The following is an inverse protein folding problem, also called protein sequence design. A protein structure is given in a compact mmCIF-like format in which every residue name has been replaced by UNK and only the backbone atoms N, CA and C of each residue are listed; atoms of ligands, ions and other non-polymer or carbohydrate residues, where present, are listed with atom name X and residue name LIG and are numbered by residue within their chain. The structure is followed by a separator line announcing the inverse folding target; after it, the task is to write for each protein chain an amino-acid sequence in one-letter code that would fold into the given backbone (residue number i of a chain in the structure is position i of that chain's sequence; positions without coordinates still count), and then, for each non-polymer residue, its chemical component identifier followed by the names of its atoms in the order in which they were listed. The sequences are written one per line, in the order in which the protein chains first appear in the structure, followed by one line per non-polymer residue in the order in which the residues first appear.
data_IF_617162191270
#
_entry.id   IF_617162191270
#
_cell.length_a   1.000
_cell.length_b   1.000
_cell.length_c   1.000
_cell.angle_alpha   90.00
_cell.angle_beta   90.00
_cell.angle_gamma   90.00
#
_symmetry.space_group_name_H-M   'P 1'
#
loop_
_entity.id
_entity.type
_entity.pdbx_description
1 polymer ?
#
# COMPACT_ATOMS: atom_id res chain seq x y z
N UNK A 1 3.92 -5.95 12.62
CA UNK A 1 2.70 -6.43 12.07
C UNK A 1 3.03 -7.72 11.99
N UNK A 2 1.92 -8.69 13.05
CA UNK A 2 2.07 -10.15 13.66
C UNK A 2 0.86 -10.48 12.70
N UNK A 3 1.48 -12.18 12.17
CA UNK A 3 0.47 -12.65 11.40
C UNK A 3 0.51 -12.39 10.30
N UNK A 4 0.31 -13.26 9.34
CA UNK A 4 0.14 -13.18 7.60
C UNK A 4 -0.82 -12.42 7.13
N UNK A 5 -0.78 -11.64 5.78
CA UNK A 5 -1.40 -10.88 5.05
C UNK A 5 -1.41 -11.87 4.14
N UNK A 6 -3.09 -12.90 3.93
CA UNK A 6 -2.59 -13.95 3.01
C UNK A 6 -2.74 -13.36 1.37
N UNK A 7 -3.39 -12.16 1.69
CA UNK A 7 -4.06 -11.33 0.20
C UNK A 7 -2.22 -10.71 -0.11
N UNK A 8 -1.47 -10.09 0.43
CA UNK A 8 -0.97 -9.64 -0.16
C UNK A 8 0.51 -10.79 -0.58
N UNK A 9 0.56 -12.27 0.65
CA UNK A 9 1.21 -12.74 0.01
C UNK A 9 0.75 -13.67 -1.41
N UNK A 10 -0.61 -13.67 -1.34
CA UNK A 10 -0.80 -14.46 -2.67
C UNK A 10 -0.50 -13.60 -3.98
N UNK A 11 -0.71 -12.00 -3.71
CA UNK A 11 -0.42 -11.28 -5.17
C UNK A 11 1.95 -11.44 -5.25
N UNK A 12 2.33 -11.84 -4.35
CA UNK A 12 3.54 -11.82 -4.03
C UNK A 12 4.41 -10.30 -3.66
N UNK A 13 3.97 -9.06 -2.80
CA UNK A 13 3.67 -8.10 -2.26
C UNK A 13 5.27 -8.31 -1.35
N UNK A 14 6.29 -7.39 -1.37
CA UNK A 14 7.07 -7.55 -0.52
C UNK A 14 7.76 -6.34 0.41
N UNK A 15 7.61 -6.45 1.82
CA UNK A 15 7.67 -5.38 2.14
C UNK A 15 9.38 -4.87 2.16
N UNK A 16 10.12 -3.75 1.49
CA UNK A 16 11.63 -3.59 1.53
C UNK A 16 11.98 -3.06 2.46
N UNK A 17 11.09 -2.60 3.64
CA UNK A 17 11.50 -1.37 4.35
C UNK A 17 10.25 -1.38 5.51
N UNK A 18 10.67 -1.21 6.67
CA UNK A 18 9.07 -0.77 7.66
C UNK A 18 10.13 -0.46 9.06
N UNK A 19 9.57 0.89 9.15
CA UNK A 19 9.73 1.24 10.58
C UNK A 19 8.07 2.01 11.08
N UNK A 20 8.12 2.51 12.48
CA UNK A 20 6.89 3.06 12.97
C UNK A 20 6.92 4.38 12.20
N UNK A 21 5.58 4.47 11.83
CA UNK A 21 4.52 4.87 10.78
C UNK A 21 5.23 4.98 9.49
N UNK A 22 6.05 4.09 8.79
CA UNK A 22 6.64 4.07 7.51
C UNK A 22 6.92 2.66 7.24
N UNK A 23 6.75 2.45 5.89
CA UNK A 23 6.76 1.23 4.97
C UNK A 23 7.12 1.61 3.70
N UNK A 24 7.84 0.80 3.29
CA UNK A 24 8.15 0.74 1.53
C UNK A 24 7.74 -0.53 1.10
N UNK A 25 7.07 -1.13 -0.13
CA UNK A 25 6.47 -2.39 -0.25
C UNK A 25 6.85 -2.06 -1.95
N UNK A 26 7.09 -3.28 -2.35
CA UNK A 26 7.44 -4.11 -3.88
C UNK A 26 6.34 -4.93 -4.45
N UNK A 27 6.40 -4.41 -5.83
CA UNK A 27 5.42 -5.25 -6.50
C UNK A 27 5.78 -5.38 -7.72
N UNK A 28 6.23 -6.40 -8.42
CA UNK A 28 6.45 -7.01 -10.00
C UNK A 28 5.28 -7.26 -10.62
N UNK A 29 4.76 -6.56 -11.21
CA UNK A 29 3.42 -6.63 -12.25
C UNK A 29 3.31 -7.66 -13.31
N UNK A 30 2.47 -9.14 -12.96
CA UNK A 30 2.27 -10.38 -13.18
C UNK A 30 1.12 -10.59 -13.91
N UNK A 31 0.83 -11.53 -14.66
CA UNK A 31 -0.38 -11.72 -15.79
C UNK A 31 -1.66 -11.46 -14.47
N UNK A 32 -1.56 -12.04 -13.44
CA UNK A 32 -2.68 -12.28 -12.43
C UNK A 32 -3.04 -10.43 -11.89
N UNK A 33 -1.97 -9.55 -11.60
CA UNK A 33 -2.30 -8.37 -11.47
C UNK A 33 -3.07 -7.56 -12.81
N UNK A 34 -3.30 -7.68 -13.61
CA UNK A 34 -3.85 -7.57 -14.81
C UNK A 34 -5.38 -7.18 -14.98
N UNK A 35 -5.77 -6.38 -15.86
CA UNK A 35 -7.50 -6.20 -16.05
C UNK A 35 -7.35 -6.82 -16.92
N UNK A 36 -8.97 -6.97 -17.91
CA UNK A 36 -9.34 -7.33 -18.84
C UNK A 36 -8.55 -6.67 -20.08
N UNK A 37 -8.42 -5.20 -19.98
CA UNK A 37 -7.99 -4.28 -20.65
C UNK A 37 -6.36 -4.28 -20.81
N UNK A 38 -5.51 -5.15 -20.49
CA UNK A 38 -4.22 -5.70 -20.22
C UNK A 38 -3.29 -4.60 -19.03
N UNK A 39 -4.08 -3.73 -18.06
CA UNK A 39 -3.61 -2.99 -17.59
C UNK A 39 -3.36 -3.26 -16.42
N UNK A 40 -2.60 -2.84 -15.28
CA UNK A 40 -3.08 -3.07 -14.14
C UNK A 40 -3.87 -3.12 -13.21
N UNK A 41 -4.34 -4.02 -12.70
CA UNK A 41 -5.64 -3.78 -12.18
C UNK A 41 -5.50 -2.27 -10.97
N UNK A 42 -6.84 -1.82 -10.82
CA UNK A 42 -6.87 -1.07 -9.88
C UNK A 42 -6.87 -1.56 -8.45
N UNK A 43 -7.38 -2.89 -8.44
CA UNK A 43 -7.88 -3.71 -7.33
C UNK A 43 -6.01 -3.79 -6.58
N UNK A 44 -5.19 -4.52 -7.46
CA UNK A 44 -3.85 -4.57 -7.49
C UNK A 44 -3.16 -3.72 -6.82
N UNK A 45 -3.23 -2.36 -7.63
CA UNK A 45 -2.38 -1.06 -7.12
C UNK A 45 -3.14 -0.58 -5.62
N UNK A 46 -4.09 -0.74 -5.44
CA UNK A 46 -4.95 -0.23 -4.46
C UNK A 46 -4.58 -1.61 -3.10
N UNK A 47 -4.51 -2.58 -3.50
CA UNK A 47 -3.89 -3.92 -2.65
C UNK A 47 -2.64 -3.45 -1.75
N UNK A 48 -1.47 -3.35 -3.01
CA UNK A 48 -0.32 -2.56 -2.28
C UNK A 48 0.26 -1.42 -1.24
N UNK A 49 -0.70 -0.90 -2.04
CA UNK A 49 -1.03 0.80 -0.92
C UNK A 49 -1.44 0.39 0.34
N UNK A 50 -2.74 -0.44 0.01
CA UNK A 50 -3.37 -0.26 1.82
C UNK A 50 -2.05 -1.22 2.25
N UNK A 51 -1.56 -2.50 2.15
CA UNK A 51 -0.90 -3.54 2.48
C UNK A 51 0.47 -2.42 2.97
N UNK A 52 1.11 -1.45 1.94
CA UNK A 52 2.30 -0.64 3.39
C UNK A 52 1.08 0.24 4.25
N UNK A 53 0.43 0.64 4.06
CA UNK A 53 -0.31 1.60 5.20
C UNK A 53 -0.59 0.72 6.30
N UNK A 54 -1.20 -0.46 5.92
CA UNK A 54 -1.34 -1.49 7.45
C UNK A 54 -0.04 -1.90 7.91
N UNK A 55 1.00 -1.72 7.17
CA UNK A 55 2.24 -2.31 8.18
C UNK A 55 2.88 -0.99 8.43
N UNK A 56 2.54 0.01 8.18
CA UNK A 56 3.15 1.60 8.60
C UNK A 56 2.51 1.40 10.11
N UNK A 57 0.52 1.18 9.86
CA UNK A 57 0.56 1.87 11.24
C UNK A 57 0.31 0.41 12.38
N UNK A 58 0.41 -0.92 12.22
CA UNK A 58 0.87 -1.55 13.28
C UNK A 58 2.17 -2.06 13.38
N UNK A 59 3.24 -1.19 13.04
CA UNK A 59 4.75 -1.95 13.70
C UNK A 59 4.56 -2.16 15.37
N UNK A 60 5.10 -3.01 15.27
CA UNK A 60 5.60 -3.45 16.77
C UNK A 60 4.38 -4.26 16.92
N UNK A 61 4.04 -4.06 18.71
CA UNK A 61 2.75 -3.76 19.23
C UNK A 61 1.62 -3.11 18.63
N UNK A 62 1.69 -2.14 17.75
CA UNK A 62 0.71 -0.87 17.39
C UNK A 62 -0.62 -2.30 16.70
N UNK A 63 -1.62 -1.61 16.55
CA UNK A 63 -2.91 -2.58 16.07
C UNK A 63 -3.80 -1.17 15.76
N UNK A 64 -4.03 -1.24 14.45
CA UNK A 64 -4.79 -0.46 13.81
C UNK A 64 -5.13 -0.87 12.94
N UNK A 65 -6.66 -0.46 12.54
CA UNK A 65 -7.12 -0.96 11.24
C UNK A 65 -7.77 0.53 10.68
N UNK A 66 -8.07 0.36 9.04
CA UNK A 66 -8.67 1.14 8.15
C UNK A 66 -10.03 2.09 8.36
N UNK A 67 -10.56 3.26 8.56
CA UNK A 67 -11.30 3.46 9.16
C UNK A 67 -11.96 4.07 7.64
N UNK A 68 -11.18 5.32 7.02
CA UNK A 68 -11.80 5.81 6.01
C UNK A 68 -10.46 5.83 4.57
N UNK A 69 -10.23 4.89 4.02
CA UNK A 69 -9.36 5.31 2.70
C UNK A 69 -9.81 5.51 1.18
N UNK A 70 -9.01 6.42 0.80
CA UNK A 70 -9.67 7.03 -0.87
C UNK A 70 -7.68 6.69 -1.64
N UNK A 71 -8.20 6.87 -2.81
CA UNK A 71 -7.29 6.51 -3.66
C UNK A 71 -7.56 7.41 -5.63
N UNK A 72 -6.12 8.01 -5.58
CA UNK A 72 -6.23 8.50 -7.39
C UNK A 72 -5.70 7.77 -8.01
N UNK A 73 -5.98 7.01 -9.12
CA UNK A 73 -5.45 6.26 -9.91
C UNK A 73 -4.95 7.53 -10.95
N UNK A 74 -3.23 8.17 -11.15
CA UNK A 74 -3.30 9.16 -12.22
C UNK A 74 -2.48 8.64 -13.53
N UNK A 75 -1.60 7.64 -13.51
CA UNK A 75 -0.87 7.19 -14.72
C UNK A 75 -1.19 5.22 -14.89
N UNK A 76 -1.32 4.59 -15.82
CA UNK A 76 -1.34 3.23 -15.85
C UNK A 76 0.22 2.61 -15.57
N UNK A 77 -0.49 1.42 -15.62
CA UNK A 77 0.78 0.42 -15.35
C UNK A 77 0.41 -0.93 -16.14
N UNK A 78 1.64 -1.79 -16.39
CA UNK A 78 1.37 -2.57 -17.76
C UNK A 78 2.19 -3.93 -17.20
N UNK A 79 2.15 -5.29 -17.66
CA UNK A 79 2.83 -6.24 -17.55
C UNK A 79 3.90 -6.09 -17.23
N UNK A 80 4.52 -6.33 -16.50
CA UNK A 80 6.47 -6.40 -16.23
C UNK A 80 7.00 -4.94 -15.60
N UNK A 81 6.62 -4.16 -15.35
CA UNK A 81 6.57 -3.25 -14.21
C UNK A 81 6.34 -3.34 -13.12
N UNK A 82 7.76 -2.96 -12.19
CA UNK A 82 7.96 -3.01 -10.88
C UNK A 82 7.33 -1.63 -10.20
N UNK A 83 6.23 -1.91 -9.61
CA UNK A 83 6.05 -0.57 -8.23
C UNK A 83 6.44 -0.88 -6.91
N UNK A 84 6.26 0.34 -6.82
CA UNK A 84 6.78 0.51 -5.03
C UNK A 84 5.73 1.75 -4.45
N UNK A 85 5.54 1.12 -3.40
CA UNK A 85 4.51 1.59 -2.52
C UNK A 85 5.37 2.51 -1.38
N UNK A 86 5.31 3.84 -0.94
CA UNK A 86 5.76 4.38 0.17
C UNK A 86 4.47 5.02 1.08
N UNK A 87 4.53 4.15 2.57
CA UNK A 87 3.46 5.07 3.47
C UNK A 87 3.91 5.92 4.60
N UNK A 88 3.72 6.77 4.42
CA UNK A 88 3.97 8.20 5.66
C UNK A 88 3.04 8.09 6.26
N UNK A 89 3.29 8.35 7.54
CA UNK A 89 2.73 9.04 8.78
C UNK A 89 2.48 10.55 8.67
N UNK A 90 1.17 11.24 8.04
CA UNK A 90 1.34 12.46 8.05
C UNK A 90 0.72 13.27 9.64
N UNK A 91 0.26 12.15 10.36
CA UNK A 91 -0.88 13.11 11.57
C UNK A 91 -0.92 11.85 12.14
N UNK A 92 -0.90 12.05 13.67
CA UNK A 92 -0.35 10.96 14.78
C UNK A 92 -1.66 11.49 15.88
N UNK A 93 -2.83 11.09 15.98
CA UNK A 93 -3.67 11.51 17.01
C UNK A 93 -3.89 10.52 18.60
N UNK A 94 -4.78 10.45 19.03
CA UNK A 94 -4.82 9.88 20.05
C UNK A 94 -5.86 8.48 19.83
N UNK A 95 -6.35 8.46 19.33
CA UNK A 95 -7.06 7.65 18.44
C UNK A 95 -7.25 7.36 17.07
N UNK A 96 -6.97 8.13 16.24
CA UNK A 96 -7.01 8.35 14.74
C UNK A 96 -5.30 8.13 14.36
N UNK A 97 -4.97 7.76 12.96
CA UNK A 97 -3.70 8.43 12.59
C UNK A 97 -4.02 8.54 10.81
N UNK A 98 -3.59 9.40 10.26
CA UNK A 98 -3.84 10.01 8.79
C UNK A 98 -2.18 9.28 8.23
N UNK A 99 -2.54 8.95 6.99
CA UNK A 99 -1.03 8.31 6.40
C UNK A 99 -1.53 7.95 4.98
N UNK A 100 -0.43 8.35 4.32
CA UNK A 100 -0.52 9.08 2.86
C UNK A 100 0.57 7.61 2.22
N UNK A 101 0.19 7.54 0.85
CA UNK A 101 0.77 6.38 0.24
C UNK A 101 1.09 6.67 -1.27
N UNK A 102 1.97 6.87 -1.68
CA UNK A 102 2.78 7.56 -2.76
C UNK A 102 3.02 5.79 -3.85
N UNK A 103 2.44 5.40 -4.60
CA UNK A 103 3.16 5.04 -5.58
C UNK A 103 3.88 4.65 -6.69
N UNK A 104 4.73 4.24 -7.29
CA UNK A 104 5.50 4.53 -7.90
C UNK A 104 6.08 3.62 -9.30
N UNK A 105 6.28 4.09 -10.21
CA UNK A 105 6.74 3.52 -11.56
C UNK A 105 7.91 4.01 -11.99
N UNK A 106 9.28 3.69 -12.20
CA UNK A 106 10.60 4.31 -12.38
C UNK A 106 10.55 5.68 -11.80
N UNK A 107 9.74 5.68 -10.38
CA UNK A 107 10.72 7.17 -9.71
C UNK A 107 9.25 7.53 -10.27
N UNK A 108 8.36 7.80 -10.36
CA UNK A 108 7.00 8.69 -11.10
C UNK A 108 6.08 7.77 -10.52
N UNK A 109 4.92 8.78 -9.55
CA UNK A 109 3.74 9.03 -8.86
C UNK A 109 2.99 7.96 -9.61
N UNK A 110 2.26 6.98 -9.87
CA UNK A 110 1.19 7.00 -10.74
C UNK A 110 -0.42 6.91 -10.29
N UNK A 111 -0.12 6.49 -8.70
CA UNK A 111 -1.60 6.83 -7.32
C UNK A 111 -0.96 7.44 -6.16
N UNK A 112 -2.06 7.89 -5.96
CA UNK A 112 -1.97 8.84 -4.68
C UNK A 112 -3.05 7.78 -3.84
N UNK A 113 -2.54 7.52 -2.44
CA UNK A 113 -3.56 7.24 -1.29
C UNK A 113 -4.01 7.81 -0.21
N UNK A 114 -4.80 7.83 0.62
CA UNK A 114 -4.67 8.20 1.67
C UNK A 114 -5.55 7.20 2.74
N UNK A 115 -5.23 7.17 3.82
CA UNK A 115 -5.61 6.20 4.75
C UNK A 115 -6.12 6.96 6.45
N UNK A 116 -7.35 6.99 6.90
CA UNK A 116 -7.58 6.77 7.96
C UNK A 116 -7.37 5.82 9.18
N UNK A 117 -6.34 5.20 10.10
CA UNK A 117 -6.38 4.25 10.66
C UNK A 117 -6.52 4.66 11.97
N UNK A 118 -7.85 3.83 12.72
CA UNK A 118 -8.34 3.73 14.26
C UNK A 118 -7.23 2.83 14.73
N UNK A 119 -6.65 3.38 16.36
CA UNK A 119 -5.99 2.45 16.84
C UNK A 119 -6.89 2.17 17.74
N UNK A 120 -6.28 0.69 17.75
CA UNK A 120 -6.89 0.31 18.92
C UNK A 120 -6.50 -0.22 20.30
#
# INVERSE_FOLDING_TARGET
MKGTDWLAEALGIKVLEVKDGYCKVTLKIEKIHTNALGFTHGGSIFTLADYAFAQACNYGDNVAVALQVSINFLKPSTLGDVLNAEANRISDGKTTGLYQVMVYRDGKIIAVFSGLAYKK
#
